data_IF_314007461831
#
_entry.id   IF_314007461831
#
_cell.length_a   1.000
_cell.length_b   1.000
_cell.length_c   1.000
_cell.angle_alpha   90.00
_cell.angle_beta   90.00
_cell.angle_gamma   90.00
#
_symmetry.space_group_name_H-M   'P 1'
#
loop_
_entity.id
_entity.type
_entity.pdbx_description
1 polymer ?
#
# COMPACT_ATOMS: atom_id res chain seq x y z
N UNK A 1 9.68 -15.61 22.56
CA UNK A 1 9.78 -16.04 20.95
C UNK A 1 9.18 -17.52 21.42
N UNK A 2 7.84 -17.75 21.10
CA UNK A 2 7.40 -18.94 20.92
C UNK A 2 7.12 -19.43 19.65
N UNK A 3 6.96 -21.10 19.49
CA UNK A 3 7.21 -21.39 18.22
C UNK A 3 5.63 -21.46 17.17
N UNK A 4 4.95 -20.42 18.05
CA UNK A 4 3.74 -20.12 16.91
C UNK A 4 4.17 -18.86 16.64
N UNK A 5 4.62 -18.16 16.98
CA UNK A 5 4.97 -16.84 16.10
C UNK A 5 5.99 -16.93 14.99
N UNK A 6 7.04 -18.07 15.01
CA UNK A 6 7.75 -18.09 13.92
C UNK A 6 7.34 -18.96 13.09
N UNK A 7 6.19 -19.97 13.22
CA UNK A 7 5.24 -20.30 12.57
C UNK A 7 4.34 -19.53 11.88
N UNK A 8 3.54 -18.46 12.47
CA UNK A 8 2.34 -17.34 11.85
C UNK A 8 3.38 -16.60 10.55
N UNK A 9 5.03 -16.32 10.75
CA UNK A 9 5.28 -15.89 9.87
C UNK A 9 5.91 -16.41 9.23
N UNK A 10 6.01 -17.67 9.14
CA UNK A 10 6.57 -18.49 7.95
C UNK A 10 5.07 -18.91 6.84
N UNK A 11 4.46 -18.66 7.61
CA UNK A 11 2.87 -18.57 7.01
C UNK A 11 2.28 -17.60 6.00
N UNK A 12 2.95 -16.41 6.66
CA UNK A 12 2.67 -15.20 6.12
C UNK A 12 3.71 -15.39 5.12
N UNK A 13 4.98 -15.74 4.86
CA UNK A 13 5.90 -15.61 3.71
C UNK A 13 6.09 -16.67 2.33
N UNK A 14 4.80 -17.57 2.66
CA UNK A 14 4.96 -18.99 2.31
C UNK A 14 2.91 -18.48 1.32
N UNK A 15 2.12 -18.00 1.93
CA UNK A 15 0.99 -18.51 1.74
C UNK A 15 0.22 -17.16 1.17
N UNK A 16 0.87 -15.89 1.56
CA UNK A 16 0.71 -14.54 1.31
C UNK A 16 1.22 -14.22 0.56
N UNK A 17 2.38 -14.13 1.13
CA UNK A 17 4.19 -13.26 -0.15
C UNK A 17 4.43 -14.56 -0.90
N UNK A 18 3.74 -15.70 -1.18
CA UNK A 18 4.23 -17.00 -2.20
C UNK A 18 5.40 -17.16 -2.25
N UNK A 19 6.58 -17.22 -1.56
CA UNK A 19 7.87 -17.25 -1.57
C UNK A 19 7.80 -18.87 -1.21
N UNK A 20 8.23 -19.86 -2.21
CA UNK A 20 8.76 -20.80 -2.01
C UNK A 20 9.62 -21.07 -0.97
N UNK A 21 9.43 -22.43 -0.40
CA UNK A 21 10.39 -22.69 0.78
C UNK A 21 11.74 -22.22 1.22
N UNK A 22 12.37 -22.67 -0.51
CA UNK A 22 14.02 -22.27 -0.29
C UNK A 22 14.01 -20.95 -0.67
N UNK A 23 13.43 -20.23 -1.11
CA UNK A 23 13.15 -18.99 -0.88
C UNK A 23 13.11 -18.44 0.70
N UNK A 24 12.17 -19.06 1.49
CA UNK A 24 11.79 -18.41 2.76
C UNK A 24 12.58 -18.94 3.32
N UNK A 25 13.33 -20.01 3.77
CA UNK A 25 15.04 -20.58 4.38
C UNK A 25 15.98 -19.47 4.00
N UNK A 26 15.77 -19.33 2.79
CA UNK A 26 16.65 -17.81 2.26
C UNK A 26 16.80 -16.49 3.52
N UNK A 27 15.61 -16.04 3.18
CA UNK A 27 14.96 -14.95 3.78
C UNK A 27 15.26 -15.30 5.29
N UNK A 28 14.55 -16.20 6.38
CA UNK A 28 14.94 -16.08 7.48
C UNK A 28 16.68 -16.64 7.44
N UNK A 29 17.50 -16.49 6.73
CA UNK A 29 19.07 -16.93 7.34
C UNK A 29 19.76 -15.88 6.88
N UNK A 30 18.95 -14.68 6.24
CA UNK A 30 19.74 -13.58 5.83
C UNK A 30 19.08 -12.37 6.30
N UNK A 31 17.93 -12.20 6.74
CA UNK A 31 17.09 -11.51 6.91
C UNK A 31 16.39 -11.77 8.61
N UNK A 32 17.31 -12.18 9.63
CA UNK A 32 16.44 -12.59 10.44
C UNK A 32 15.87 -11.76 11.77
N UNK A 33 15.93 -10.11 11.12
CA UNK A 33 14.66 -9.46 11.95
C UNK A 33 13.42 -9.80 11.37
N UNK A 34 13.19 -10.62 10.26
CA UNK A 34 11.50 -10.58 10.09
C UNK A 34 10.67 -11.22 10.84
N UNK A 35 11.34 -12.37 11.60
CA UNK A 35 11.12 -13.20 12.92
C UNK A 35 10.07 -12.27 14.46
N UNK A 36 10.53 -11.11 14.26
CA UNK A 36 10.50 -9.95 15.28
C UNK A 36 9.66 -9.27 14.78
N UNK A 37 9.27 -8.85 13.80
CA UNK A 37 8.42 -7.71 12.98
C UNK A 37 6.81 -8.47 13.23
N UNK A 38 5.84 -7.39 12.86
CA UNK A 38 4.69 -7.72 12.96
C UNK A 38 4.07 -8.53 11.63
N UNK A 39 3.51 -9.98 11.68
CA UNK A 39 2.89 -10.79 10.21
C UNK A 39 2.11 -9.51 9.27
N UNK A 40 1.55 -8.91 9.78
CA UNK A 40 1.03 -7.89 9.29
C UNK A 40 1.94 -6.45 8.20
N UNK A 41 2.95 -6.20 9.26
CA UNK A 41 3.86 -5.17 9.04
C UNK A 41 4.81 -6.15 7.68
N UNK A 42 5.20 -7.09 7.92
CA UNK A 42 5.94 -8.14 6.94
C UNK A 42 5.38 -8.24 5.39
N UNK A 43 3.93 -8.19 5.62
CA UNK A 43 3.32 -8.85 4.39
C UNK A 43 3.04 -7.38 3.66
N UNK A 44 2.72 -6.11 4.43
CA UNK A 44 2.56 -5.03 3.98
C UNK A 44 3.60 -4.18 3.38
N UNK A 45 5.10 -4.70 3.87
CA UNK A 45 6.26 -4.82 3.52
C UNK A 45 6.62 -5.51 1.96
N UNK A 46 6.04 -6.57 2.06
CA UNK A 46 5.95 -7.27 0.88
C UNK A 46 5.02 -7.00 0.01
N UNK A 47 4.16 -6.76 -0.18
CA UNK A 47 3.29 -6.03 -0.80
C UNK A 47 3.80 -4.64 -2.00
N UNK A 48 4.10 -3.60 -1.04
CA UNK A 48 4.94 -2.12 -0.75
C UNK A 48 6.18 -2.89 -2.43
N UNK A 49 7.16 -3.48 -2.04
CA UNK A 49 8.02 -4.08 -2.41
C UNK A 49 7.17 -4.37 -3.99
N UNK A 50 6.53 -5.86 -3.80
CA UNK A 50 6.16 -6.18 -5.45
C UNK A 50 4.99 -5.33 -5.96
N UNK A 51 4.30 -4.89 -5.57
CA UNK A 51 3.25 -3.73 -5.92
C UNK A 51 3.78 -2.45 -6.19
N UNK A 52 4.01 -1.19 -5.34
CA UNK A 52 4.39 -0.57 -5.17
C UNK A 52 5.68 0.01 -5.50
N UNK A 53 6.64 -0.99 -6.02
CA UNK A 53 7.95 -0.61 -6.59
C UNK A 53 8.03 -2.07 -7.56
N UNK A 54 7.53 -2.30 -7.92
CA UNK A 54 7.39 -3.65 -9.07
C UNK A 54 8.88 -4.88 -8.85
N UNK A 55 8.89 -4.68 -7.72
CA UNK A 55 10.22 -5.85 -7.13
C UNK A 55 9.99 -7.31 -7.31
N UNK A 56 10.74 -8.26 -7.92
CA UNK A 56 9.97 -9.42 -8.25
C UNK A 56 10.27 -10.23 -7.05
N UNK A 57 9.94 -11.30 -6.79
CA UNK A 57 10.34 -12.30 -5.42
C UNK A 57 11.95 -12.76 -5.03
N UNK A 58 11.98 -13.07 -6.80
CA UNK A 58 13.80 -13.81 -6.89
C UNK A 58 14.66 -12.50 -6.27
N UNK A 59 14.34 -10.83 -6.54
CA UNK A 59 15.57 -9.33 -6.48
C UNK A 59 14.99 -9.31 -4.72
N UNK A 60 14.01 -9.61 -4.19
CA UNK A 60 13.01 -9.04 -3.00
C UNK A 60 14.35 -10.37 -1.80
N UNK A 61 14.67 -11.89 -2.76
CA UNK A 61 15.18 -12.57 -1.59
C UNK A 61 17.00 -12.43 -2.20
N UNK A 62 17.04 -11.63 -3.04
CA UNK A 62 18.57 -11.68 -3.52
C UNK A 62 19.41 -10.24 -3.05
N UNK A 63 18.77 -9.01 -2.81
CA UNK A 63 19.18 -8.11 -2.26
C UNK A 63 18.63 -7.53 -0.63
N UNK A 64 18.31 -8.81 -0.37
CA UNK A 64 18.54 -9.20 1.40
C UNK A 64 17.03 -7.81 2.05
N UNK A 65 15.75 -7.50 1.40
CA UNK A 65 15.23 -6.52 1.11
C UNK A 65 13.96 -6.05 2.58
N UNK A 66 13.68 -7.18 2.71
CA UNK A 66 13.39 -7.71 3.88
C UNK A 66 13.88 -7.21 4.94
N UNK A 67 15.17 -7.30 5.16
CA UNK A 67 15.98 -6.72 6.49
C UNK A 67 15.81 -5.30 7.09
N UNK A 68 15.72 -4.38 5.92
CA UNK A 68 14.96 -3.15 6.04
C UNK A 68 13.89 -2.80 6.39
N UNK A 69 13.63 -1.51 7.56
CA UNK A 69 12.31 -1.13 7.77
C UNK A 69 11.29 -0.24 6.77
N UNK A 70 10.27 -0.83 6.58
CA UNK A 70 9.50 0.35 6.07
C UNK A 70 9.49 1.67 5.82
N UNK A 71 9.43 2.09 6.69
CA UNK A 71 9.91 3.51 6.59
C UNK A 71 11.47 3.79 5.95
N UNK A 72 12.07 2.90 6.07
CA UNK A 72 13.72 3.00 5.18
C UNK A 72 13.45 3.31 4.08
N UNK A 73 12.77 2.15 3.48
CA UNK A 73 12.20 1.55 2.11
C UNK A 73 10.99 3.15 1.63
N UNK A 74 10.51 3.36 2.33
CA UNK A 74 9.44 4.27 1.79
C UNK A 74 10.18 5.46 1.61
N UNK A 75 10.79 6.01 2.30
CA UNK A 75 11.90 7.60 2.54
C UNK A 75 12.81 7.20 0.90
N UNK A 76 13.04 6.21 0.82
CA UNK A 76 14.21 6.69 -0.08
C UNK A 76 13.65 5.82 -1.27
N UNK A 77 12.79 5.24 -1.66
CA UNK A 77 11.70 4.83 -2.57
C UNK A 77 10.75 6.11 -3.24
N UNK A 78 10.32 7.07 -2.55
CA UNK A 78 9.41 8.28 -2.82
C UNK A 78 10.14 9.46 -3.10
N UNK A 79 11.08 9.28 -2.66
CA UNK A 79 12.20 10.51 -2.61
C UNK A 79 12.97 10.24 -4.22
N UNK A 80 13.04 9.03 -4.59
CA UNK A 80 13.44 9.05 -5.87
C UNK A 80 12.94 9.02 -6.96
N UNK A 81 11.04 8.75 -6.66
CA UNK A 81 10.44 8.64 -7.33
C UNK A 81 10.32 10.13 -7.82
N UNK A 82 10.04 10.98 -7.07
CA UNK A 82 9.26 12.18 -6.58
C UNK A 82 10.83 13.14 -7.51
N UNK A 83 11.89 12.57 -7.44
CA UNK A 83 13.15 13.22 -8.22
C UNK A 83 13.50 12.28 -9.21
N UNK A 84 12.14 11.73 -10.27
CA UNK A 84 11.64 11.08 -11.34
C UNK A 84 13.26 10.08 -11.80
N UNK A 85 14.27 9.53 -10.57
CA UNK A 85 15.10 8.73 -10.40
C UNK A 85 14.61 7.46 -10.29
N UNK A 86 13.25 6.92 -10.11
CA UNK A 86 12.82 5.96 -9.70
C UNK A 86 11.56 5.71 -10.78
N UNK A 87 11.62 4.51 -11.36
CA UNK A 87 9.90 4.77 -12.42
C UNK A 87 9.22 3.15 -11.82
N UNK A 88 8.11 3.45 -11.00
CA UNK A 88 7.74 2.17 -11.05
C UNK A 88 7.64 1.43 -12.94
N UNK A 89 8.37 0.20 -12.33
CA UNK A 89 8.15 -0.72 -13.48
C UNK A 89 6.76 -1.17 -14.14
N UNK A 90 6.59 -1.35 -15.78
CA UNK A 90 5.48 -1.34 -16.10
C UNK A 90 4.86 -3.04 -16.14
N UNK A 91 3.67 -3.29 -16.77
CA UNK A 91 2.73 -4.26 -16.99
C UNK A 91 4.22 -5.74 -17.46
N UNK A 92 5.48 -5.50 -18.33
CA UNK A 92 6.00 -6.15 -18.38
C UNK A 92 7.83 -6.08 -17.70
N UNK A 93 7.83 -5.38 -16.77
CA UNK A 93 9.28 -5.06 -15.57
C UNK A 93 10.16 -4.08 -16.32
N UNK A 94 9.91 -3.17 -17.37
CA UNK A 94 10.48 -2.18 -17.97
C UNK A 94 9.62 -1.07 -17.58
N UNK A 95 11.13 -0.23 -17.72
CA UNK A 95 11.01 1.13 -17.17
C UNK A 95 11.82 1.63 -18.40
N UNK A 96 11.24 3.03 -18.97
CA UNK A 96 12.19 3.97 -20.06
C UNK A 96 13.52 4.79 -19.19
N UNK A 97 13.35 4.85 -18.14
CA UNK A 97 15.55 4.59 -17.29
C UNK A 97 15.27 3.78 -16.74
N UNK A 98 16.77 3.14 -16.53
CA UNK A 98 17.04 1.67 -15.77
C UNK A 98 17.09 2.27 -14.37
N UNK A 99 15.87 1.73 -13.07
CA UNK A 99 16.26 2.24 -12.35
C UNK A 99 17.77 1.78 -11.89
N UNK A 100 18.20 2.40 -10.67
CA UNK A 100 19.07 2.09 -9.56
C UNK A 100 18.94 0.66 -8.92
N UNK A 101 20.23 0.00 -8.09
CA UNK A 101 19.99 -0.92 -8.10
C UNK A 101 19.90 -1.23 -6.64
N UNK A 102 18.66 -2.03 -6.26
CA UNK A 102 18.03 -2.06 -4.32
C UNK A 102 19.03 -1.49 -3.70
N UNK A 103 20.04 -2.35 -3.67
CA UNK A 103 21.25 -2.64 -2.74
C UNK A 103 22.05 -1.14 -2.80
N UNK A 104 21.92 0.19 -3.67
CA UNK A 104 22.52 0.90 -3.97
C UNK A 104 21.12 2.23 -3.84
N UNK A 105 20.20 2.14 -3.31
CA UNK A 105 18.69 2.65 -2.80
C UNK A 105 19.61 2.39 -1.10
N UNK A 106 18.64 0.83 -0.78
CA UNK A 106 18.78 -0.15 0.65
C UNK A 106 19.57 -0.02 1.62
N UNK A 107 20.94 -0.60 1.04
CA UNK A 107 22.17 -1.03 1.71
C UNK A 107 23.24 -0.13 2.00
N UNK A 108 22.98 0.80 0.77
CA UNK A 108 24.92 1.68 1.40
C UNK A 108 23.87 2.60 2.31
N UNK A 109 25.09 3.44 2.89
CA UNK A 109 24.51 4.47 3.63
C UNK A 109 23.95 5.65 3.56
N UNK A 110 23.50 6.55 4.40
CA UNK A 110 22.44 7.68 3.34
C UNK A 110 23.30 8.75 2.73
N UNK A 111 24.81 9.19 3.26
CA UNK A 111 25.46 10.24 2.72
C UNK A 111 25.52 9.50 1.19
N UNK A 112 26.27 8.00 0.70
CA UNK A 112 26.35 7.49 -0.09
C UNK A 112 25.03 7.21 -1.15
N UNK A 113 23.74 7.05 -0.52
CA UNK A 113 22.73 7.33 -1.01
C UNK A 113 22.54 8.52 -1.86
N UNK A 114 22.56 9.29 -0.92
CA UNK A 114 22.42 10.85 -1.56
C UNK A 114 23.58 11.31 -2.63
N UNK A 115 24.87 11.02 -2.35
CA UNK A 115 25.56 11.37 -3.39
C UNK A 115 25.87 10.37 -4.78
N UNK A 116 25.36 9.50 -4.55
CA UNK A 116 25.49 8.73 -5.81
C UNK A 116 24.24 7.85 -6.31
N UNK A 117 22.78 7.78 -6.03
CA UNK A 117 21.76 7.75 -5.98
C UNK A 117 20.89 8.61 -6.61
N UNK A 118 20.39 9.52 -5.40
CA UNK A 118 19.57 10.59 -5.33
C UNK A 118 20.42 11.58 -6.15
N UNK A 119 21.58 12.13 -5.97
CA UNK A 119 22.65 13.22 -6.46
C UNK A 119 21.49 14.80 -5.99
N UNK A 120 21.41 14.74 -4.53
CA UNK A 120 20.93 15.82 -3.49
C UNK A 120 21.12 15.81 -2.26
N UNK A 121 21.38 16.91 -1.88
CA UNK A 121 21.87 17.19 -0.56
C UNK A 121 21.30 16.82 0.93
N UNK A 122 22.06 16.50 1.67
CA UNK A 122 21.37 15.83 3.03
C UNK A 122 19.86 16.57 3.66
N UNK A 123 20.20 18.35 3.30
CA UNK A 123 19.31 19.24 4.24
C UNK A 123 18.05 19.05 3.35
N UNK A 124 17.83 18.83 2.15
CA UNK A 124 16.89 18.10 1.12
C UNK A 124 16.20 17.45 1.65
N UNK A 125 16.86 16.19 1.88
CA UNK A 125 16.27 14.62 2.28
C UNK A 125 15.51 14.93 4.02
N UNK A 126 16.41 15.69 4.63
CA UNK A 126 16.18 15.87 6.06
C UNK A 126 14.44 16.59 6.06
N UNK A 127 14.49 17.69 4.82
CA UNK A 127 13.45 17.72 5.07
C UNK A 127 12.40 17.57 4.22
N UNK A 128 12.53 16.57 3.43
CA UNK A 128 11.69 15.51 2.91
C UNK A 128 11.30 14.79 3.88
N UNK A 129 12.21 13.88 4.64
CA UNK A 129 11.85 12.62 5.16
C UNK A 129 10.57 13.34 6.86
N UNK A 130 10.76 15.03 6.87
CA UNK A 130 9.48 15.34 7.84
C UNK A 130 8.32 15.57 6.99
N UNK A 131 8.27 15.95 5.83
CA UNK A 131 7.57 16.21 5.01
C UNK A 131 6.37 15.02 4.85
N UNK A 132 6.88 13.99 4.36
CA UNK A 132 6.49 12.69 3.99
C UNK A 132 5.81 12.01 5.09
N UNK A 133 6.99 12.14 6.13
CA UNK A 133 5.73 11.48 7.60
C UNK A 133 4.90 11.84 8.09
N UNK A 134 4.70 13.39 7.94
CA UNK A 134 3.34 13.57 8.05
C UNK A 134 2.23 13.97 7.20
N UNK A 135 2.71 13.35 5.69
CA UNK A 135 1.96 13.05 4.87
C UNK A 135 1.71 11.56 4.74
N UNK A 136 2.16 10.72 5.20
CA UNK A 136 1.84 9.34 5.91
C UNK A 136 1.31 9.45 7.17
N UNK A 137 1.33 10.37 7.89
CA UNK A 137 0.29 10.11 8.99
C UNK A 137 -1.43 10.74 8.28
N UNK A 138 -1.76 12.10 7.80
CA UNK A 138 -2.54 12.99 6.99
C UNK A 138 -3.16 11.54 6.40
N UNK A 139 -2.46 10.74 5.59
CA UNK A 139 -2.84 9.89 4.63
C UNK A 139 -3.70 8.10 5.51
N UNK A 140 -3.07 8.50 6.61
CA UNK A 140 -3.84 7.40 7.50
C UNK A 140 -5.03 7.55 8.22
N UNK A 141 -4.71 9.00 8.43
CA UNK A 141 -6.40 9.92 9.16
C UNK A 141 -7.58 9.44 8.55
N UNK A 142 -6.97 9.73 6.95
CA UNK A 142 -8.42 9.74 5.93
C UNK A 142 -8.53 8.29 5.50
N UNK A 143 -7.66 7.00 6.06
CA UNK A 143 -8.36 5.66 5.56
C UNK A 143 -9.00 5.41 6.72
N UNK A 144 -9.22 5.99 8.07
CA UNK A 144 -10.27 5.96 9.27
C UNK A 144 -11.19 6.53 9.56
N UNK A 145 -12.21 6.65 8.53
CA UNK A 145 -13.57 6.79 8.74
C UNK A 145 -14.36 6.76 9.96
N UNK A 146 -14.25 7.87 10.57
CA UNK A 146 -14.92 8.08 12.39
C UNK A 146 -16.19 6.93 12.14
N UNK A 147 -15.96 5.81 12.90
CA UNK A 147 -17.01 4.67 13.20
C UNK A 147 -18.19 5.17 14.05
N UNK A 148 -18.35 6.31 14.48
CA UNK A 148 -19.01 7.00 15.55
C UNK A 148 -19.96 8.05 14.37
N UNK A 149 -20.23 8.45 13.28
CA UNK A 149 -20.51 8.90 12.27
C UNK A 149 -21.92 7.95 11.96
N UNK A 150 -22.44 6.82 12.64
CA UNK A 150 -23.88 5.91 12.46
C UNK A 150 -24.46 6.03 13.11
N UNK A 151 -24.69 6.82 14.15
CA UNK A 151 -25.96 6.58 15.50
C UNK A 151 -26.01 8.47 15.49
N UNK A 152 -27.35 8.72 14.66
CA UNK A 152 -28.27 10.11 15.19
C UNK A 152 -29.42 9.94 14.12
N UNK A 153 -30.10 9.19 14.28
CA UNK A 153 -31.34 9.95 13.38
C UNK A 153 -32.20 8.34 14.15
N UNK A 154 -33.07 7.50 14.75
CA UNK A 154 -34.18 7.09 14.97
C UNK A 154 -34.68 8.01 16.48
N UNK A 155 -36.00 7.78 16.47
CA UNK A 155 -36.69 8.50 17.60
C UNK A 155 -37.42 9.98 17.06
N UNK A 156 -38.10 9.78 16.40
CA UNK A 156 -39.78 10.29 16.09
C UNK A 156 -40.85 9.85 15.82
N UNK A 157 -41.51 9.43 16.67
CA UNK A 157 -43.31 8.89 15.60
C UNK A 157 -44.23 9.27 16.46
N UNK A 158 -45.07 9.82 15.86
CA UNK A 158 -46.89 9.92 15.94
C UNK A 158 -47.29 10.22 14.84
N UNK A 159 -48.70 9.47 14.39
CA UNK A 159 -49.56 9.49 14.74
C UNK A 159 -50.55 10.80 14.45
N UNK A 160 -51.54 11.42 14.23
CA UNK A 160 -52.77 10.69 13.31
C UNK A 160 -52.87 11.13 11.87
N UNK A 161 -53.29 10.84 10.77
CA UNK A 161 -55.17 10.55 10.76
C UNK A 161 -55.30 9.74 9.08
N UNK A 162 -56.40 9.59 8.56
CA UNK A 162 -56.47 8.91 7.18
C UNK A 162 -57.49 10.02 6.61
N UNK A 163 -57.92 10.25 5.21
CA UNK A 163 -59.43 9.72 4.82
C UNK A 163 -59.20 10.02 3.16
N UNK A 164 -60.25 9.33 2.62
CA UNK A 164 -60.22 8.90 1.13
C UNK A 164 -60.18 10.22 0.05
N UNK A 165 -59.90 10.42 -1.33
CA UNK A 165 -61.22 10.31 -2.38
C UNK A 165 -60.39 9.82 -3.14
N UNK A 166 -60.93 8.97 -4.61
CA UNK A 166 -60.23 8.30 -5.85
C UNK A 166 -60.80 9.43 -6.81
N UNK A 167 -60.55 8.45 -7.98
CA UNK A 167 -60.88 9.01 -9.41
C UNK A 167 -60.26 10.22 -10.07
N UNK A 168 -59.52 10.05 -11.75
CA UNK A 168 -59.99 9.34 -12.85
C UNK A 168 -59.07 9.12 -13.48
N UNK A 169 -59.47 8.36 -14.73
CA UNK A 169 -58.55 8.13 -15.92
C UNK A 169 -57.95 9.52 -16.66
N UNK A 170 -56.94 9.53 -17.89
CA UNK A 170 -57.17 8.21 -18.95
C UNK A 170 -55.90 7.48 -19.38
N UNK A 171 -55.94 6.38 -20.29
CA UNK A 171 -55.17 5.78 -21.29
C UNK A 171 -55.46 6.23 -22.94
N UNK A 172 -54.54 7.39 -23.25
CA UNK A 172 -54.90 7.52 -24.90
C UNK A 172 -54.40 6.94 -25.88
N UNK A 173 -55.04 5.73 -26.72
CA UNK A 173 -54.65 4.67 -27.38
C UNK A 173 -53.55 5.41 -28.69
N UNK A 174 -52.99 4.53 -29.20
CA UNK A 174 -52.70 4.17 -30.57
C UNK A 174 -53.17 4.12 -31.72
N UNK A 175 -53.29 4.49 -32.98
CA UNK A 175 -53.91 4.31 -34.24
C UNK A 175 -55.05 5.59 -33.87
N UNK A 176 -55.61 6.41 -35.11
CA UNK A 176 -55.78 6.30 -36.50
C UNK A 176 -55.76 6.64 -37.74
N UNK A 177 -55.25 5.76 -38.28
CA UNK A 177 -54.55 6.32 -40.17
C UNK A 177 -55.44 7.65 -41.06
N UNK A 178 -55.49 8.42 -41.75
CA UNK A 178 -56.14 8.53 -42.51
C UNK A 178 -55.69 9.70 -43.53
N UNK A 179 -56.03 8.97 -44.96
CA UNK A 179 -55.33 9.99 -46.14
C UNK A 179 -54.14 10.51 -46.72
#
# INVERSE_FOLDING_TARGET
MHQRDIENIVGVLKDKCLFTGQQVTRILHRCPYVLREDPGDLEYKFQYAYFRMGVKHADVVRTDFLQHSITKIKQRHVFLERLGRYQTPDKKGQTQIPNPLLKDILRVSEAEFLARTAHSSAEEFEVFKKLFAREEEEESERQMPDMQSLSLDEEDEEEEEEEDEEEEEEEDEDEEEWQ
#
